data_IF_696225613674
#
_entry.id   IF_696225613674
#
_cell.length_a   1.000
_cell.length_b   1.000
_cell.length_c   1.000
_cell.angle_alpha   90.00
_cell.angle_beta   90.00
_cell.angle_gamma   90.00
#
_symmetry.space_group_name_H-M   'P 1'
#
loop_
_entity.id
_entity.type
_entity.pdbx_description
1 polymer ?
#
# COMPACT_ATOMS: atom_id res chain seq x y z
N UNK A 1 34.73 81.52 -23.53
CA UNK A 1 34.65 80.31 -24.35
C UNK A 1 33.98 78.98 -23.30
N UNK A 2 32.80 78.77 -23.45
CA UNK A 2 32.11 77.96 -22.39
C UNK A 2 32.00 76.52 -22.94
N UNK A 3 32.13 75.49 -22.81
CA UNK A 3 32.42 73.99 -22.75
C UNK A 3 30.80 73.68 -22.39
N UNK A 4 29.88 73.09 -23.00
CA UNK A 4 28.65 72.47 -22.44
C UNK A 4 29.02 70.86 -22.73
N UNK A 5 29.38 70.00 -21.82
CA UNK A 5 29.48 68.43 -21.92
C UNK A 5 28.19 68.09 -21.85
N UNK A 6 27.79 67.01 -22.60
CA UNK A 6 26.05 66.94 -22.86
C UNK A 6 26.49 65.36 -22.19
N UNK A 7 25.55 65.56 -20.88
CA UNK A 7 25.21 64.10 -19.97
C UNK A 7 24.36 63.38 -20.69
N UNK A 8 25.03 62.04 -21.26
CA UNK A 8 23.81 61.13 -21.52
C UNK A 8 23.56 60.14 -20.29
N UNK A 9 22.58 60.15 -20.46
CA UNK A 9 21.36 59.54 -19.39
C UNK A 9 21.24 58.01 -20.16
N UNK A 10 22.05 57.37 -20.07
CA UNK A 10 21.51 55.59 -20.14
C UNK A 10 20.74 54.76 -19.54
N UNK A 11 19.01 54.68 -20.68
CA UNK A 11 17.84 54.25 -19.72
C UNK A 11 18.33 52.76 -20.01
N UNK A 12 18.60 51.92 -18.63
CA UNK A 12 18.88 50.46 -19.07
C UNK A 12 17.79 49.98 -18.85
N UNK A 13 16.96 49.58 -19.93
CA UNK A 13 15.44 48.97 -20.25
C UNK A 13 15.79 47.31 -19.85
N UNK A 14 15.75 46.99 -18.71
CA UNK A 14 15.59 45.57 -18.34
C UNK A 14 14.61 44.73 -19.26
N UNK A 15 14.34 44.08 -20.08
CA UNK A 15 13.71 43.18 -20.67
C UNK A 15 13.65 41.95 -20.11
N UNK A 16 12.76 41.79 -19.06
CA UNK A 16 12.79 40.17 -18.00
C UNK A 16 11.89 39.66 -19.35
N UNK A 17 12.54 39.01 -19.87
CA UNK A 17 12.10 37.37 -20.60
C UNK A 17 11.27 36.77 -19.86
N UNK A 18 10.04 36.92 -18.99
CA UNK A 18 9.42 36.22 -18.45
C UNK A 18 9.37 35.18 -19.47
N UNK A 19 9.98 33.54 -19.78
CA UNK A 19 9.38 32.51 -20.18
C UNK A 19 8.43 32.28 -19.54
N UNK A 20 7.36 32.07 -19.98
CA UNK A 20 6.30 31.37 -19.21
C UNK A 20 6.48 30.60 -20.04
N UNK A 21 7.07 28.92 -19.08
CA UNK A 21 7.31 27.66 -19.61
C UNK A 21 5.88 26.91 -19.99
N UNK A 22 5.57 27.08 -20.72
CA UNK A 22 3.89 26.16 -21.05
C UNK A 22 4.56 25.17 -20.73
N UNK A 23 3.60 24.73 -19.65
CA UNK A 23 3.76 23.31 -18.71
C UNK A 23 2.56 22.59 -19.48
N UNK A 24 3.45 22.04 -20.66
CA UNK A 24 2.88 21.09 -21.42
C UNK A 24 2.27 19.70 -20.77
N UNK A 25 0.65 19.83 -20.10
CA UNK A 25 0.33 19.12 -19.11
C UNK A 25 0.24 17.58 -20.35
N UNK A 26 1.40 16.87 -20.08
CA UNK A 26 1.46 15.14 -21.20
C UNK A 26 0.24 14.54 -20.92
N UNK A 27 -0.45 14.18 -21.82
CA UNK A 27 -1.38 13.04 -21.59
C UNK A 27 -1.20 12.00 -21.22
N UNK A 28 -1.66 11.05 -20.40
CA UNK A 28 -1.17 10.30 -19.53
C UNK A 28 -1.17 8.90 -20.73
N UNK A 29 -0.04 8.31 -20.65
CA UNK A 29 -0.50 6.91 -21.61
C UNK A 29 -0.71 6.02 -21.95
N UNK A 30 -1.64 5.00 -22.89
CA UNK A 30 -2.26 3.85 -22.43
C UNK A 30 -1.66 2.86 -21.12
N UNK A 31 -0.54 2.94 -21.05
CA UNK A 31 -0.18 2.37 -19.81
C UNK A 31 -0.54 2.77 -18.24
N UNK A 32 -0.48 3.89 -17.99
CA UNK A 32 -0.86 4.59 -17.08
C UNK A 32 -2.67 4.92 -16.83
N UNK A 33 -3.13 4.48 -18.19
CA UNK A 33 -4.71 4.96 -18.05
C UNK A 33 -5.06 3.79 -17.70
N UNK A 34 -4.46 2.73 -18.17
CA UNK A 34 -4.58 0.76 -17.83
C UNK A 34 -4.19 0.75 -16.39
N UNK A 35 -3.32 1.00 -15.69
CA UNK A 35 -3.21 1.16 -14.47
C UNK A 35 -4.07 1.91 -13.40
N UNK A 36 -4.27 3.15 -13.51
CA UNK A 36 -5.25 3.62 -13.00
C UNK A 36 -6.88 3.32 -12.75
N UNK A 37 -7.04 2.53 -13.88
CA UNK A 37 -8.33 2.29 -13.66
C UNK A 37 -8.26 0.56 -13.35
N UNK A 38 -7.23 -0.08 -13.38
CA UNK A 38 -6.86 -1.17 -12.71
C UNK A 38 -6.93 -0.97 -10.95
N UNK A 39 -6.13 0.17 -10.55
CA UNK A 39 -6.35 -0.06 -8.99
C UNK A 39 -7.58 0.91 -9.00
N UNK A 40 -8.24 1.66 -9.35
CA UNK A 40 -9.74 1.80 -9.22
C UNK A 40 -10.57 0.81 -9.22
N UNK A 41 -10.28 -0.21 -10.09
CA UNK A 41 -11.81 -1.48 -10.01
C UNK A 41 -10.53 -2.20 -8.43
N UNK A 42 -9.98 -2.00 -8.48
CA UNK A 42 -8.76 -3.02 -6.63
C UNK A 42 -9.62 -2.16 -5.67
N UNK A 43 -9.34 -1.07 -5.89
CA UNK A 43 -9.86 -0.08 -4.67
C UNK A 43 -11.43 -0.60 -4.51
N UNK A 44 -12.48 -0.89 -5.28
CA UNK A 44 -13.67 -1.11 -5.51
C UNK A 44 -13.72 -2.78 -5.03
N UNK A 45 -12.92 -3.52 -4.97
CA UNK A 45 -12.93 -4.69 -4.77
C UNK A 45 -13.61 -5.73 -5.89
N UNK A 46 -13.22 -5.07 -7.04
CA UNK A 46 -13.50 -6.04 -8.26
C UNK A 46 -12.27 -6.18 -9.29
N UNK A 47 -11.77 -6.97 -8.30
CA UNK A 47 -10.29 -7.50 -8.83
C UNK A 47 -10.71 -8.27 -10.26
N UNK A 48 -11.72 -9.37 -10.74
CA UNK A 48 -11.99 -9.87 -12.03
C UNK A 48 -11.73 -8.62 -12.87
N UNK A 49 -12.40 -7.24 -12.91
CA UNK A 49 -12.45 -6.36 -13.94
C UNK A 49 -11.13 -5.65 -14.32
N UNK A 50 -10.37 -5.43 -13.02
CA UNK A 50 -8.89 -4.90 -12.77
C UNK A 50 -7.67 -6.12 -13.67
N UNK A 51 -7.95 -7.14 -13.71
CA UNK A 51 -7.98 -8.23 -14.14
C UNK A 51 -7.66 -8.15 -15.73
N UNK A 52 -9.15 -8.10 -16.18
CA UNK A 52 -9.45 -8.31 -17.65
C UNK A 52 -8.86 -7.33 -18.17
N UNK A 53 -8.64 -5.73 -17.39
CA UNK A 53 -7.90 -4.40 -17.86
C UNK A 53 -6.57 -4.68 -18.17
N UNK A 54 -6.21 -5.64 -17.00
CA UNK A 54 -4.33 -6.12 -17.54
C UNK A 54 -4.63 -6.48 -18.76
N UNK A 55 -4.92 -7.67 -18.99
CA UNK A 55 -5.20 -8.52 -19.82
C UNK A 55 -5.23 -8.10 -21.17
N UNK A 56 -6.03 -7.21 -21.37
CA UNK A 56 -6.64 -6.12 -22.37
C UNK A 56 -5.48 -5.76 -22.63
N UNK A 57 -4.22 -4.85 -21.92
CA UNK A 57 -3.17 -4.31 -22.21
C UNK A 57 -2.58 -5.28 -22.96
N UNK A 58 -2.11 -6.56 -22.29
CA UNK A 58 -0.95 -7.13 -22.78
C UNK A 58 -1.42 -7.94 -24.48
N UNK A 59 -2.77 -8.37 -24.68
CA UNK A 59 -3.23 -8.27 -25.92
C UNK A 59 -2.82 -7.01 -27.16
N UNK A 60 -3.18 -5.80 -26.69
CA UNK A 60 -2.97 -4.63 -27.26
C UNK A 60 -1.21 -4.56 -27.47
N UNK A 61 -0.91 -4.45 -26.67
CA UNK A 61 0.85 -4.03 -26.36
C UNK A 61 1.85 -5.63 -25.90
N UNK A 62 1.74 -6.26 -26.90
CA UNK A 62 2.80 -7.44 -26.70
C UNK A 62 3.77 -6.81 -27.06
N UNK A 63 4.56 -7.60 -25.92
CA UNK A 63 6.44 -7.57 -25.94
C UNK A 63 7.07 -6.21 -25.44
N UNK A 64 5.71 -5.25 -24.72
CA UNK A 64 6.45 -4.12 -24.54
C UNK A 64 7.15 -4.11 -23.32
N UNK A 65 8.00 -3.55 -22.46
CA UNK A 65 8.31 -3.68 -20.98
C UNK A 65 7.24 -3.26 -20.39
N UNK A 66 6.25 -2.60 -20.05
CA UNK A 66 5.23 -2.68 -19.65
C UNK A 66 3.97 -3.19 -19.32
N UNK A 67 4.08 -4.41 -20.48
CA UNK A 67 3.49 -5.49 -20.36
C UNK A 67 3.77 -6.64 -20.14
N UNK A 68 5.16 -6.67 -19.83
CA UNK A 68 6.05 -7.78 -18.90
C UNK A 68 5.54 -7.36 -17.77
N UNK A 69 5.53 -6.18 -17.26
CA UNK A 69 5.44 -6.34 -15.42
C UNK A 69 3.74 -5.95 -14.99
N UNK A 70 2.54 -6.74 -15.84
CA UNK A 70 1.48 -6.81 -15.57
C UNK A 70 1.75 -8.47 -14.58
N UNK A 71 2.46 -9.27 -14.79
CA UNK A 71 2.33 -10.15 -13.79
C UNK A 71 2.89 -9.82 -12.48
N UNK A 72 3.44 -8.78 -12.34
CA UNK A 72 3.84 -8.57 -11.03
C UNK A 72 2.15 -7.77 -10.48
N UNK A 73 1.75 -6.76 -10.95
CA UNK A 73 0.62 -6.61 -10.99
C UNK A 73 -0.47 -7.30 -10.26
N UNK A 74 -1.03 -8.81 -11.28
CA UNK A 74 -1.84 -9.88 -11.16
C UNK A 74 -1.49 -10.13 -9.85
N UNK A 75 -0.19 -10.82 -9.68
CA UNK A 75 0.05 -11.54 -8.18
C UNK A 75 0.22 -10.94 -7.31
N UNK A 76 0.23 -9.22 -7.22
CA UNK A 76 -0.02 -8.65 -6.11
C UNK A 76 -1.41 -8.14 -6.02
N UNK A 77 -2.31 -8.28 -6.85
CA UNK A 77 -3.87 -8.44 -6.68
C UNK A 77 -4.24 -9.80 -6.17
N UNK A 78 -3.98 -10.88 -6.27
CA UNK A 78 -4.16 -12.25 -6.15
C UNK A 78 -3.56 -12.01 -4.12
N UNK A 79 -2.45 -11.11 -4.30
CA UNK A 79 -2.32 -11.30 -2.63
C UNK A 79 -2.83 -10.39 -1.73
N UNK A 80 -3.88 -9.49 -2.17
CA UNK A 80 -4.27 -8.47 -1.26
C UNK A 80 -5.18 -9.25 -0.39
N UNK A 81 -5.09 -8.80 0.79
CA UNK A 81 -6.22 -9.55 2.18
C UNK A 81 -7.90 -9.17 1.69
N UNK A 82 -7.77 -8.06 1.08
CA UNK A 82 -9.34 -7.88 0.47
C UNK A 82 -9.64 -8.50 -0.57
N UNK A 83 -9.07 -9.20 -1.56
CA UNK A 83 -9.52 -10.61 -2.82
C UNK A 83 -10.01 -11.32 -2.17
N UNK A 84 -11.34 -11.96 -1.88
CA UNK A 84 -11.66 -13.08 -1.23
C UNK A 84 -11.45 -14.01 -2.55
N UNK A 85 -11.14 -14.46 -3.45
CA UNK A 85 -10.90 -15.20 -4.14
C UNK A 85 -9.49 -15.34 -4.53
N UNK A 86 -8.26 -14.59 -3.96
CA UNK A 86 -6.83 -14.36 -3.57
C UNK A 86 -6.14 -15.55 -2.39
N UNK A 87 -5.56 -16.18 -3.32
CA UNK A 87 -4.31 -16.73 -2.33
C UNK A 87 -2.89 -17.02 -1.86
N UNK A 88 -2.50 -16.95 -0.57
CA UNK A 88 -1.30 -16.21 -0.90
C UNK A 88 -0.24 -17.67 -1.19
N UNK A 89 -0.71 -18.97 -1.42
CA UNK A 89 -0.28 -19.97 -2.35
C UNK A 89 0.52 -19.41 -3.77
N UNK A 90 -0.65 -19.02 -4.14
CA UNK A 90 -1.30 -18.69 -6.16
C UNK A 90 -0.22 -17.29 -5.86
N UNK A 91 -0.04 -16.64 -5.35
CA UNK A 91 0.04 -15.05 -5.72
C UNK A 91 1.94 -15.21 -5.65
N UNK A 92 2.42 -16.12 -4.48
CA UNK A 92 3.54 -16.80 -4.10
C UNK A 92 4.57 -17.13 -5.43
N UNK A 93 3.68 -18.15 -6.19
CA UNK A 93 3.44 -19.13 -7.36
C UNK A 93 4.24 -17.69 -8.52
N UNK A 94 3.22 -17.06 -8.50
CA UNK A 94 2.98 -15.96 -9.57
C UNK A 94 4.26 -15.28 -9.41
N UNK A 95 4.68 -14.58 -8.40
CA UNK A 95 5.67 -13.68 -8.14
C UNK A 95 6.73 -14.33 -8.32
N UNK A 96 7.21 -15.82 -8.30
CA UNK A 96 8.23 -16.69 -8.61
C UNK A 96 8.08 -16.43 -10.12
N UNK A 97 6.84 -16.90 -10.54
CA UNK A 97 7.10 -16.35 -12.28
C UNK A 97 7.62 -15.06 -12.55
N UNK A 98 7.24 -14.54 -12.05
CA UNK A 98 7.67 -13.16 -12.91
C UNK A 98 9.08 -12.78 -12.69
N UNK A 99 9.56 -12.98 -11.56
CA UNK A 99 11.11 -12.82 -10.78
C UNK A 99 11.96 -13.62 -11.95
N UNK A 100 11.32 -14.58 -11.90
CA UNK A 100 12.27 -15.43 -13.08
C UNK A 100 12.38 -15.32 -14.83
N UNK A 101 11.16 -14.73 -14.75
CA UNK A 101 10.94 -13.98 -16.13
C UNK A 101 11.39 -13.13 -16.44
N UNK A 102 11.54 -11.92 -15.57
CA UNK A 102 12.30 -10.51 -16.07
C UNK A 102 13.36 -10.07 -14.91
N UNK A 103 14.09 -10.72 -15.07
CA UNK A 103 15.34 -10.75 -14.02
C UNK A 103 15.88 -9.14 -14.21
N UNK A 104 15.38 -7.77 -14.69
CA UNK A 104 15.25 -6.35 -14.91
C UNK A 104 14.74 -5.69 -14.63
N UNK A 105 13.33 -6.48 -14.31
CA UNK A 105 11.84 -5.73 -14.20
C UNK A 105 11.81 -4.78 -13.28
N UNK A 106 10.81 -3.53 -13.70
CA UNK A 106 10.59 -2.26 -13.02
C UNK A 106 10.17 -2.91 -11.18
N UNK A 107 9.45 -3.77 -10.93
CA UNK A 107 9.17 -4.49 -10.20
C UNK A 107 9.81 -5.16 -9.68
N UNK A 108 10.88 -5.75 -8.90
CA UNK A 108 11.63 -6.40 -9.26
C UNK A 108 12.11 -6.80 -7.58
N UNK A 109 12.07 -5.39 -7.32
CA UNK A 109 12.67 -5.16 -5.44
C UNK A 109 11.06 -5.41 -4.61
N UNK A 110 10.24 -4.73 -5.43
CA UNK A 110 8.97 -5.39 -4.78
C UNK A 110 8.28 -6.30 -4.70
N UNK A 111 8.30 -7.31 -6.19
CA UNK A 111 7.68 -8.04 -5.91
C UNK A 111 8.95 -9.56 -5.32
N UNK A 112 10.19 -9.34 -4.91
CA UNK A 112 10.97 -9.90 -4.17
C UNK A 112 10.34 -9.84 -2.58
N UNK A 113 10.30 -8.26 -2.20
CA UNK A 113 9.76 -8.23 -0.89
C UNK A 113 8.11 -8.59 -0.78
N UNK A 114 7.57 -8.37 -1.46
CA UNK A 114 5.89 -9.14 -1.52
C UNK A 114 5.93 -9.96 -1.20
N UNK A 115 6.56 -11.16 -2.04
CA UNK A 115 7.27 -12.70 -1.88
C UNK A 115 7.09 -13.08 -0.54
N UNK A 116 8.53 -12.35 -0.12
CA UNK A 116 8.90 -12.82 1.22
C UNK A 116 7.67 -12.51 2.33
N UNK A 117 6.95 -11.57 2.37
CA UNK A 117 6.25 -11.13 3.28
C UNK A 117 5.13 -12.23 3.05
N UNK A 118 4.75 -12.75 1.64
CA UNK A 118 3.34 -13.29 1.40
C UNK A 118 4.21 -15.38 1.85
N UNK A 119 5.45 -15.55 1.70
CA UNK A 119 5.65 -16.73 2.63
C UNK A 119 5.66 -16.73 4.33
N UNK A 120 6.08 -15.31 4.74
CA UNK A 120 5.88 -15.12 6.13
C UNK A 120 4.52 -15.94 6.79
N UNK A 121 3.79 -15.24 5.82
CA UNK A 121 2.06 -15.13 6.33
C UNK A 121 1.75 -16.70 5.93
N UNK A 122 2.03 -16.71 4.71
CA UNK A 122 1.54 -18.69 4.73
C UNK A 122 2.32 -19.35 5.82
N UNK A 123 3.31 -19.71 6.36
CA UNK A 123 4.32 -20.07 7.30
C UNK A 123 3.51 -19.57 8.76
N UNK A 124 2.71 -18.88 9.00
CA UNK A 124 1.76 -18.28 9.74
C UNK A 124 0.49 -19.24 10.48
N UNK A 125 0.12 -18.87 9.30
CA UNK A 125 -1.54 -19.71 8.98
C UNK A 125 -1.04 -21.18 8.61
N UNK A 126 0.30 -21.67 8.14
CA UNK A 126 0.19 -23.28 8.31
C UNK A 126 0.48 -23.63 9.93
N UNK A 127 1.30 -22.88 10.10
CA UNK A 127 1.50 -23.54 11.70
C UNK A 127 0.48 -23.19 12.90
N UNK A 128 -0.63 -22.51 12.29
CA UNK A 128 -1.95 -22.18 12.99
C UNK A 128 -2.73 -23.29 12.93
N UNK A 129 -2.38 -23.70 11.23
CA UNK A 129 -3.83 -25.29 10.66
C UNK A 129 -2.99 -26.26 11.18
N UNK A 130 -1.66 -26.83 11.56
CA UNK A 130 -0.94 -28.06 11.66
C UNK A 130 -1.12 -28.26 13.36
N UNK A 131 -1.13 -27.10 13.98
CA UNK A 131 -1.30 -27.05 15.51
C UNK A 131 -3.11 -27.88 15.82
N UNK A 132 -3.90 -27.97 14.84
CA UNK A 132 -4.92 -28.80 14.86
C UNK A 132 -4.84 -30.00 14.35
N UNK A 133 -4.11 -30.25 13.64
CA UNK A 133 -4.23 -31.86 12.92
C UNK A 133 -3.59 -33.05 13.52
N UNK A 134 -2.24 -32.96 14.29
CA UNK A 134 -1.23 -33.56 15.13
C UNK A 134 -1.01 -33.69 16.17
N UNK A 135 -2.30 -34.82 16.52
CA UNK A 135 -2.44 -35.05 17.81
C UNK A 135 -2.11 -36.93 17.32
N UNK A 136 -0.78 -37.44 16.86
CA UNK A 136 -0.61 -38.73 16.51
C UNK A 136 0.89 -38.31 16.32
N UNK A 137 1.76 -38.28 17.63
CA UNK A 137 3.18 -39.14 17.39
C UNK A 137 3.70 -38.65 18.78
N UNK A 138 4.67 -39.41 19.21
CA UNK A 138 5.36 -39.50 20.86
C UNK A 138 6.57 -38.44 20.94
N UNK A 139 6.62 -37.40 20.70
CA UNK A 139 7.40 -36.29 21.00
C UNK A 139 7.47 -35.03 21.51
N UNK A 140 7.37 -34.97 22.58
CA UNK A 140 7.44 -33.53 23.07
C UNK A 140 6.42 -33.08 23.29
N UNK A 141 5.38 -32.86 24.41
CA UNK A 141 4.30 -32.49 25.50
C UNK A 141 4.52 -31.06 25.88
N UNK A 142 5.87 -30.80 26.01
CA UNK A 142 6.68 -29.72 27.12
C UNK A 142 6.89 -28.47 26.20
N UNK A 143 6.90 -28.73 24.73
CA UNK A 143 7.55 -27.17 23.98
C UNK A 143 6.13 -26.29 23.67
N UNK A 144 4.86 -27.85 23.29
CA UNK A 144 3.75 -27.39 22.67
C UNK A 144 2.54 -26.10 24.05
N UNK A 145 3.07 -26.77 25.42
CA UNK A 145 2.36 -26.54 26.52
C UNK A 145 2.91 -25.22 26.68
N UNK A 146 4.22 -24.87 27.13
CA UNK A 146 4.97 -23.40 26.98
C UNK A 146 4.65 -22.44 25.39
N UNK A 147 4.53 -22.59 24.65
CA UNK A 147 4.02 -22.19 23.54
C UNK A 147 3.17 -21.44 23.29
N UNK A 148 1.66 -21.84 23.94
CA UNK A 148 0.40 -21.88 24.19
C UNK A 148 0.40 -21.41 25.27
N UNK A 149 0.76 -21.37 26.08
CA UNK A 149 0.79 -20.43 27.48
C UNK A 149 0.99 -18.90 27.45
N UNK A 150 2.35 -18.94 26.79
CA UNK A 150 2.79 -17.75 26.27
C UNK A 150 1.98 -17.14 25.40
N UNK A 151 1.12 -17.90 24.57
CA UNK A 151 0.01 -17.03 23.64
C UNK A 151 -1.29 -16.44 24.33
N UNK A 152 -1.42 -17.29 25.54
CA UNK A 152 -3.05 -17.49 25.78
C UNK A 152 -2.33 -15.31 27.04
N UNK A 153 -1.30 -15.80 27.85
CA UNK A 153 -0.72 -14.40 28.21
C UNK A 153 -0.94 -13.60 27.71
N UNK A 154 -0.52 -13.61 26.21
CA UNK A 154 -0.13 -12.48 25.71
C UNK A 154 -1.57 -12.06 25.30
N UNK A 155 -2.38 -13.32 25.10
CA UNK A 155 -3.85 -12.83 24.51
C UNK A 155 -4.19 -12.02 25.73
N UNK A 156 -4.35 -12.70 26.89
CA UNK A 156 -4.79 -12.01 28.34
C UNK A 156 -4.93 -10.59 28.05
N UNK A 157 -2.76 -10.41 28.21
CA UNK A 157 -2.31 -8.68 28.31
C UNK A 157 -3.17 -7.85 27.30
N UNK A 158 -3.22 -8.00 26.15
CA UNK A 158 -3.77 -7.32 24.71
C UNK A 158 -5.30 -7.07 25.33
N UNK A 159 -5.89 -8.13 25.99
CA UNK A 159 -7.43 -7.78 26.46
C UNK A 159 -7.46 -6.70 27.23
N UNK A 160 -6.49 -7.21 28.32
CA UNK A 160 -6.69 -6.17 29.41
C UNK A 160 -6.19 -4.90 28.56
N UNK A 161 -5.28 -4.27 28.07
CA UNK A 161 -4.84 -3.13 27.65
C UNK A 161 -6.14 -2.79 26.75
N UNK A 162 -6.61 -3.41 25.88
CA UNK A 162 -8.09 -2.90 24.71
C UNK A 162 -9.01 -2.26 26.65
N UNK A 163 -9.08 -3.22 27.23
CA UNK A 163 -10.49 -3.21 28.15
C UNK A 163 -9.96 -1.58 28.57
N UNK A 164 -8.81 -1.29 29.60
CA UNK A 164 -7.96 0.19 29.89
C UNK A 164 -8.37 0.97 28.63
N UNK A 165 -7.96 0.71 27.62
CA UNK A 165 -8.26 1.91 26.70
C UNK A 165 -9.38 2.29 25.73
N UNK A 166 -10.50 1.65 26.55
CA UNK A 166 -11.89 1.80 26.09
C UNK A 166 -12.33 2.24 27.25
N UNK A 167 -12.45 2.16 28.31
CA UNK A 167 -11.87 3.16 29.81
C UNK A 167 -12.15 4.62 29.77
N UNK A 168 -10.78 4.55 29.57
CA UNK A 168 -9.83 5.83 29.41
C UNK A 168 -11.00 6.98 27.90
N UNK A 169 -11.41 5.87 26.97
CA UNK A 169 -11.89 6.92 26.08
C UNK A 169 -13.40 6.89 26.65
N UNK A 170 -13.54 6.11 26.84
CA UNK A 170 -15.45 6.55 28.02
C UNK A 170 -15.12 7.90 29.04
N UNK A 171 -13.73 7.93 29.84
CA UNK A 171 -13.48 8.87 30.77
C UNK A 171 -13.95 10.14 30.02
N UNK A 172 -12.80 10.05 28.63
CA UNK A 172 -12.77 11.12 27.96
C UNK A 172 -13.91 11.72 27.10
N UNK A 173 -14.40 11.20 26.70
CA UNK A 173 -15.97 11.38 26.00
C UNK A 173 -16.61 12.32 27.15
N UNK A 174 -16.81 11.60 28.71
CA UNK A 174 -17.45 11.99 29.20
C UNK A 174 -17.33 13.42 29.40
N UNK A 175 -15.82 13.78 29.84
CA UNK A 175 -15.24 14.85 29.89
C UNK A 175 -15.71 15.76 29.02
N UNK A 176 -15.51 15.66 27.70
CA UNK A 176 -16.08 16.17 26.63
C UNK A 176 -17.65 16.89 26.62
N UNK A 177 -18.50 15.78 26.67
CA UNK A 177 -19.38 16.36 26.85
C UNK A 177 -20.14 17.45 28.28
N UNK A 178 -19.48 17.03 28.91
CA UNK A 178 -19.30 18.09 30.59
C UNK A 178 -18.71 19.29 29.67
N UNK A 179 -17.69 19.60 29.46
CA UNK A 179 -17.08 20.78 28.38
C UNK A 179 -18.32 21.02 27.69
N UNK A 180 -18.54 20.79 26.62
CA UNK A 180 -19.47 21.09 25.62
C UNK A 180 -21.05 21.79 26.39
N UNK A 181 -21.43 20.68 27.46
CA UNK A 181 -22.51 21.38 27.63
C UNK A 181 -22.65 22.95 28.73
N UNK A 182 -21.16 23.30 29.58
CA UNK A 182 -20.70 24.48 30.00
C UNK A 182 -20.42 25.42 29.17
N UNK A 183 -19.96 24.79 28.20
CA UNK A 183 -19.79 26.11 26.82
C UNK A 183 -21.30 26.30 26.63
N UNK A 184 -22.29 25.31 26.35
CA UNK A 184 -23.62 25.91 25.66
C UNK A 184 -24.50 26.92 26.94
N UNK A 185 -24.19 26.47 28.08
CA UNK A 185 -24.68 27.33 29.57
C UNK A 185 -23.93 28.10 30.34
N UNK A 186 -23.22 28.92 29.69
CA UNK A 186 -22.19 29.67 30.83
C UNK A 186 -22.51 30.34 31.63
N UNK A 187 -24.32 30.67 31.90
CA UNK A 187 -24.18 31.27 33.26
C UNK A 187 -25.65 30.41 33.91
N UNK A 188 -25.24 29.06 33.86
CA UNK A 188 -25.73 28.10 34.57
C UNK A 188 -25.50 27.42 35.88
#
# INVERSE_FOLDING_TARGET
MRNILPTMIGVLTVIGCAQLEKVTVREPSDWEKTLYYARTNVDANKYFAADKLLDEYVRLHPGTREANEIAFWKAAYILDPANDHGSLSDGIVQLDAYLAANPNGLYRNEATLLRRTAAVAQGANGAKATVVDTVAGPATKDTVVIVRKSRDEEIASLKEQLAKSKDELAKVSAELERIKKRLANPNG
#
